data_IF_815673882542
#
_entry.id   IF_815673882542
#
_cell.length_a   1.000
_cell.length_b   1.000
_cell.length_c   1.000
_cell.angle_alpha   90.00
_cell.angle_beta   90.00
_cell.angle_gamma   90.00
#
_symmetry.space_group_name_H-M   'P 1'
#
loop_
_entity.id
_entity.type
_entity.pdbx_description
1 polymer ?
#
# COMPACT_ATOMS: atom_id res chain seq x y z
N UNK A 1 -37.88 -49.65 -69.29
CA UNK A 1 -39.04 -49.62 -68.16
C UNK A 1 -37.57 -48.80 -67.07
N UNK A 2 -38.91 -47.45 -66.69
CA UNK A 2 -38.47 -46.66 -65.74
C UNK A 2 -37.31 -45.97 -65.52
N UNK A 3 -37.04 -44.35 -66.47
CA UNK A 3 -37.59 -43.06 -66.00
C UNK A 3 -37.94 -43.10 -64.45
N UNK A 4 -37.54 -42.57 -63.97
CA UNK A 4 -37.99 -41.54 -62.75
C UNK A 4 -37.09 -40.26 -61.95
N UNK A 5 -36.98 -38.97 -62.77
CA UNK A 5 -36.69 -37.92 -61.09
C UNK A 5 -35.74 -37.57 -61.17
N UNK A 6 -35.64 -36.27 -62.33
CA UNK A 6 -35.33 -34.70 -61.94
C UNK A 6 -36.03 -34.11 -60.78
N UNK A 7 -35.45 -33.68 -59.93
CA UNK A 7 -36.14 -32.68 -59.04
C UNK A 7 -35.18 -31.41 -58.96
N UNK A 8 -35.11 -30.39 -59.50
CA UNK A 8 -34.84 -29.04 -60.00
C UNK A 8 -34.50 -29.12 -58.24
N UNK A 9 -33.20 -28.71 -57.38
CA UNK A 9 -33.04 -27.69 -56.62
C UNK A 9 -32.94 -25.90 -56.93
N UNK A 10 -33.85 -25.32 -56.35
CA UNK A 10 -34.54 -24.03 -56.14
C UNK A 10 -33.29 -23.32 -56.11
N UNK A 11 -32.59 -22.28 -56.97
CA UNK A 11 -31.88 -21.40 -56.72
C UNK A 11 -32.19 -19.88 -55.91
N UNK A 12 -31.85 -20.09 -54.87
CA UNK A 12 -32.36 -18.95 -53.96
C UNK A 12 -31.50 -18.03 -54.77
N UNK A 13 -32.31 -16.96 -55.05
CA UNK A 13 -31.86 -15.75 -55.42
C UNK A 13 -31.57 -14.76 -54.30
N UNK A 14 -30.39 -14.25 -54.24
CA UNK A 14 -30.23 -12.84 -53.54
C UNK A 14 -31.21 -12.20 -53.88
N UNK A 15 -32.08 -11.41 -52.83
CA UNK A 15 -33.32 -10.90 -52.95
C UNK A 15 -31.99 -9.12 -53.42
N UNK A 16 -32.25 -8.70 -54.64
CA UNK A 16 -31.91 -7.31 -55.23
C UNK A 16 -31.78 -6.23 -54.34
N UNK A 17 -30.59 -4.95 -54.33
CA UNK A 17 -30.74 -4.12 -54.15
C UNK A 17 -31.82 -3.13 -53.63
N UNK A 18 -33.14 -3.56 -53.94
CA UNK A 18 -34.69 -2.28 -54.52
C UNK A 18 -35.44 -2.32 -52.32
N UNK A 19 -34.94 -3.32 -51.58
CA UNK A 19 -35.91 -3.37 -50.35
C UNK A 19 -35.15 -2.84 -49.22
N UNK A 20 -34.61 -1.38 -49.24
CA UNK A 20 -34.46 -0.70 -47.93
C UNK A 20 -35.59 0.16 -47.53
N UNK A 21 -36.03 -0.43 -46.65
CA UNK A 21 -37.81 0.80 -45.83
C UNK A 21 -36.77 1.54 -45.47
N UNK A 22 -37.70 3.03 -45.67
CA UNK A 22 -37.23 3.98 -45.78
C UNK A 22 -37.24 4.61 -44.10
N UNK A 23 -35.43 4.36 -43.45
CA UNK A 23 -35.81 5.07 -42.34
C UNK A 23 -34.69 6.55 -42.67
N UNK A 24 -35.52 7.02 -43.63
CA UNK A 24 -34.88 8.20 -44.43
C UNK A 24 -35.04 9.58 -43.30
N UNK A 25 -35.62 10.04 -41.97
CA UNK A 25 -35.63 10.90 -41.14
C UNK A 25 -34.64 10.86 -40.00
N UNK A 26 -34.16 9.77 -39.68
CA UNK A 26 -33.40 9.93 -38.19
C UNK A 26 -32.14 9.85 -37.98
N UNK A 27 -31.18 9.43 -38.88
CA UNK A 27 -30.05 9.05 -39.07
C UNK A 27 -29.03 9.94 -40.20
N UNK A 28 -27.67 10.83 -40.18
CA UNK A 28 -27.14 11.06 -41.03
C UNK A 28 -25.87 10.88 -41.03
N UNK A 29 -25.18 10.69 -42.62
CA UNK A 29 -23.83 10.74 -42.62
C UNK A 29 -22.84 11.78 -42.03
N UNK A 30 -21.77 10.77 -41.42
CA UNK A 30 -20.90 12.11 -41.33
C UNK A 30 -20.28 12.79 -41.83
N UNK A 31 -19.96 14.33 -42.16
CA UNK A 31 -19.41 14.91 -42.48
C UNK A 31 -18.23 15.89 -41.97
N UNK A 32 -18.05 16.49 -42.44
CA UNK A 32 -16.39 17.20 -41.49
C UNK A 32 -16.49 17.74 -40.03
N UNK A 33 -17.74 18.31 -40.27
CA UNK A 33 -18.22 18.69 -38.79
C UNK A 33 -18.52 17.99 -37.73
N UNK A 34 -19.06 16.37 -38.41
CA UNK A 34 -19.68 15.40 -37.22
C UNK A 34 -17.94 14.63 -36.96
N UNK A 35 -17.14 14.51 -37.86
CA UNK A 35 -15.96 14.17 -37.88
C UNK A 35 -14.97 14.91 -37.00
N UNK A 36 -15.72 15.78 -36.77
CA UNK A 36 -14.24 17.04 -35.80
C UNK A 36 -14.96 16.72 -34.73
N UNK A 37 -16.09 16.33 -34.49
CA UNK A 37 -17.16 16.20 -33.17
C UNK A 37 -16.76 14.61 -32.44
N UNK A 38 -16.56 14.00 -33.35
CA UNK A 38 -16.19 12.44 -32.97
C UNK A 38 -14.43 12.62 -32.74
N UNK A 39 -13.46 13.26 -33.08
CA UNK A 39 -12.69 13.34 -33.25
C UNK A 39 -12.09 13.90 -31.88
N UNK A 40 -12.69 15.19 -31.11
CA UNK A 40 -12.78 16.03 -29.93
C UNK A 40 -13.23 14.67 -28.94
N UNK A 41 -14.70 14.00 -28.91
CA UNK A 41 -15.05 13.11 -28.17
C UNK A 41 -13.92 12.20 -28.10
N UNK A 42 -13.50 11.93 -28.90
CA UNK A 42 -12.20 10.77 -29.58
C UNK A 42 -11.20 11.42 -28.08
N UNK A 43 -10.61 12.01 -28.33
CA UNK A 43 -9.45 12.73 -27.70
C UNK A 43 -9.79 12.73 -26.55
N UNK A 44 -10.89 13.62 -25.66
CA UNK A 44 -11.35 13.48 -24.64
C UNK A 44 -11.29 11.82 -24.20
N UNK A 45 -11.64 10.82 -24.19
CA UNK A 45 -11.75 9.01 -24.17
C UNK A 45 -10.18 8.74 -24.27
N UNK A 46 -9.22 9.05 -25.03
CA UNK A 46 -7.94 8.76 -25.26
C UNK A 46 -7.24 9.30 -23.90
N UNK A 47 -7.85 9.76 -23.43
CA UNK A 47 -6.91 10.40 -22.40
C UNK A 47 -7.21 9.44 -21.33
N UNK A 48 -8.83 9.05 -21.01
CA UNK A 48 -8.74 8.21 -20.14
C UNK A 48 -8.15 6.66 -20.64
N UNK A 49 -8.62 6.00 -21.93
CA UNK A 49 -8.47 5.05 -22.11
C UNK A 49 -7.41 5.20 -23.21
N UNK A 50 -6.37 4.14 -23.36
CA UNK A 50 -5.41 3.74 -24.01
C UNK A 50 -6.10 2.58 -25.42
N UNK A 51 -6.93 1.63 -24.78
CA UNK A 51 -7.14 0.55 -25.59
C UNK A 51 -8.12 0.85 -26.63
N UNK A 52 -7.61 0.56 -27.82
CA UNK A 52 -8.40 0.79 -29.11
C UNK A 52 -9.75 0.32 -29.36
N UNK A 53 -9.63 -1.11 -29.36
CA UNK A 53 -11.02 -1.73 -28.74
C UNK A 53 -12.03 -1.08 -28.04
N UNK A 54 -11.77 -0.78 -26.99
CA UNK A 54 -12.29 -0.12 -25.87
C UNK A 54 -12.70 1.85 -26.84
N UNK A 55 -12.11 2.03 -27.15
CA UNK A 55 -12.04 3.74 -28.16
C UNK A 55 -13.42 3.63 -29.33
N UNK A 56 -12.85 2.49 -30.41
CA UNK A 56 -13.62 1.78 -30.76
C UNK A 56 -15.00 1.65 -30.64
N UNK A 57 -15.17 1.01 -29.74
CA UNK A 57 -16.47 0.47 -28.87
C UNK A 57 -17.24 2.04 -28.76
N UNK A 58 -16.37 2.63 -27.75
CA UNK A 58 -16.70 4.04 -27.17
C UNK A 58 -17.22 5.19 -28.53
N UNK A 59 -16.61 5.33 -29.52
CA UNK A 59 -16.78 5.56 -30.72
C UNK A 59 -17.98 5.48 -31.34
N UNK A 60 -18.62 4.05 -31.81
CA UNK A 60 -19.59 3.46 -31.97
C UNK A 60 -20.96 4.23 -31.02
N UNK A 61 -20.86 3.72 -30.33
CA UNK A 61 -22.00 4.65 -29.05
C UNK A 61 -22.24 5.72 -29.41
N UNK A 62 -20.62 6.37 -29.47
CA UNK A 62 -20.94 8.09 -29.67
C UNK A 62 -22.14 8.45 -30.83
N UNK A 63 -21.27 8.15 -32.19
CA UNK A 63 -21.96 7.73 -33.50
C UNK A 63 -23.45 7.47 -33.17
N UNK A 64 -24.07 6.09 -32.68
CA UNK A 64 -25.37 6.29 -32.30
C UNK A 64 -25.75 6.92 -31.40
N UNK A 65 -25.71 7.89 -30.21
CA UNK A 65 -26.04 8.61 -29.46
C UNK A 65 -26.45 9.89 -30.50
N UNK A 66 -25.52 10.31 -31.19
CA UNK A 66 -25.93 11.09 -32.30
C UNK A 66 -26.59 11.46 -33.33
N UNK A 67 -26.90 9.76 -33.64
CA UNK A 67 -27.67 9.40 -35.37
C UNK A 67 -27.26 9.86 -36.12
N UNK A 68 -25.56 9.20 -35.43
CA UNK A 68 -25.05 9.56 -37.17
C UNK A 68 -24.88 8.02 -37.68
N UNK A 69 -24.87 7.86 -39.04
CA UNK A 69 -24.50 5.82 -39.77
C UNK A 69 -23.27 6.32 -39.47
N UNK A 70 -22.71 5.04 -38.70
CA UNK A 70 -21.40 4.03 -38.65
C UNK A 70 -20.54 4.34 -40.03
N UNK A 71 -19.71 5.15 -40.01
CA UNK A 71 -18.30 4.94 -41.00
C UNK A 71 -18.13 3.51 -41.06
N UNK A 72 -17.51 3.41 -42.41
CA UNK A 72 -16.10 2.41 -42.61
C UNK A 72 -15.46 2.22 -41.55
N UNK A 73 -15.06 0.94 -41.64
CA UNK A 73 -14.05 0.33 -40.28
C UNK A 73 -12.71 1.35 -40.05
N UNK A 74 -12.20 1.47 -41.57
CA UNK A 74 -11.03 1.59 -41.54
C UNK A 74 -10.95 3.12 -41.52
N UNK A 75 -11.74 4.06 -41.77
CA UNK A 75 -11.39 5.73 -41.28
C UNK A 75 -12.04 5.66 -39.85
N UNK A 76 -12.74 4.61 -39.30
CA UNK A 76 -13.02 4.80 -38.02
C UNK A 76 -11.59 4.44 -37.01
N UNK A 77 -11.34 3.15 -37.38
CA UNK A 77 -9.68 2.72 -36.87
C UNK A 77 -8.88 4.15 -37.16
N UNK A 78 -8.90 4.51 -38.19
CA UNK A 78 -7.94 5.89 -38.50
C UNK A 78 -8.19 7.26 -37.58
N UNK A 79 -9.12 7.35 -37.09
CA UNK A 79 -9.89 8.22 -36.49
C UNK A 79 -9.21 8.18 -34.56
N UNK A 80 -9.19 6.48 -34.14
CA UNK A 80 -8.96 6.01 -33.09
C UNK A 80 -7.14 6.15 -32.72
N UNK A 81 -6.51 6.02 -34.17
CA UNK A 81 -5.30 5.62 -33.93
C UNK A 81 -4.78 7.50 -33.53
N UNK A 82 -5.27 8.47 -34.76
CA UNK A 82 -5.02 10.03 -34.36
C UNK A 82 -5.24 10.11 -33.10
N UNK A 83 -6.37 9.79 -32.51
CA UNK A 83 -6.60 10.53 -31.41
C UNK A 83 -5.74 10.26 -30.29
N UNK A 84 -5.35 8.75 -29.88
CA UNK A 84 -4.17 8.26 -29.57
C UNK A 84 -3.28 8.86 -29.24
N UNK A 85 -2.73 9.12 -30.51
CA UNK A 85 -1.56 10.18 -31.08
C UNK A 85 -1.63 11.33 -30.42
N UNK A 86 -2.72 12.23 -30.64
CA UNK A 86 -2.98 13.76 -30.15
C UNK A 86 -3.35 13.67 -28.05
N UNK A 87 -3.71 12.67 -28.01
CA UNK A 87 -3.82 11.85 -26.25
C UNK A 87 -2.44 12.02 -25.44
N UNK A 88 -1.23 11.25 -26.33
CA UNK A 88 0.01 11.37 -26.02
C UNK A 88 0.33 12.64 -26.04
N UNK A 89 0.42 13.55 -27.30
CA UNK A 89 0.83 14.99 -27.25
C UNK A 89 0.31 15.83 -26.55
N UNK A 90 -1.03 15.25 -26.06
CA UNK A 90 -1.68 16.48 -25.10
C UNK A 90 -0.90 15.58 -23.78
N UNK A 91 -0.69 14.53 -23.31
CA UNK A 91 0.06 14.45 -21.91
C UNK A 91 0.80 14.66 -21.64
N UNK A 92 1.85 15.02 -22.72
CA UNK A 92 3.43 15.42 -22.68
C UNK A 92 3.40 16.65 -22.25
N UNK A 93 2.24 17.47 -23.18
CA UNK A 93 2.21 18.63 -22.88
C UNK A 93 1.77 19.50 -21.75
N UNK A 94 0.66 18.83 -21.12
CA UNK A 94 0.39 18.97 -20.01
C UNK A 94 1.13 18.93 -18.93
N UNK A 95 2.65 18.20 -18.83
CA UNK A 95 3.31 17.64 -18.01
C UNK A 95 4.52 18.34 -18.03
N UNK A 96 4.34 19.43 -19.53
CA UNK A 96 6.13 19.66 -19.79
C UNK A 96 6.14 21.31 -18.96
N UNK A 97 5.89 21.60 -18.24
CA UNK A 97 5.98 22.39 -17.30
C UNK A 97 6.57 21.80 -16.26
N UNK A 98 6.78 20.37 -15.85
CA UNK A 98 7.38 19.62 -14.45
C UNK A 98 8.50 18.99 -15.49
N UNK A 99 8.86 19.82 -16.78
CA UNK A 99 9.75 18.83 -17.61
C UNK A 99 10.93 19.12 -17.34
N UNK A 100 11.35 20.45 -16.96
CA UNK A 100 12.80 20.91 -17.39
C UNK A 100 13.55 19.93 -17.92
N UNK A 101 14.86 20.63 -18.16
CA UNK A 101 16.28 20.12 -18.38
C UNK A 101 16.78 19.75 -17.89
N UNK A 102 16.92 20.01 -16.66
CA UNK A 102 17.21 19.48 -15.25
C UNK A 102 16.60 18.08 -14.81
N UNK A 103 15.51 18.49 -15.06
CA UNK A 103 14.29 17.31 -14.91
C UNK A 103 14.78 15.98 -15.92
N UNK A 104 14.47 16.61 -17.05
CA UNK A 104 15.05 15.53 -18.06
C UNK A 104 16.32 14.51 -17.91
N UNK A 105 17.27 15.39 -17.65
CA UNK A 105 18.72 14.74 -17.90
C UNK A 105 18.99 13.51 -16.51
N UNK A 106 17.94 14.11 -15.44
CA UNK A 106 17.63 13.10 -13.94
C UNK A 106 17.26 11.51 -14.61
N UNK A 107 16.10 11.92 -15.34
CA UNK A 107 15.07 10.71 -15.82
C UNK A 107 16.20 10.09 -16.17
N UNK A 108 16.70 10.77 -17.76
CA UNK A 108 17.24 9.98 -18.79
C UNK A 108 18.59 9.14 -17.68
N UNK A 109 19.13 9.65 -16.34
CA UNK A 109 20.23 9.20 -15.96
C UNK A 109 19.93 8.24 -15.12
N UNK A 110 18.25 7.94 -14.68
CA UNK A 110 18.08 6.74 -14.40
C UNK A 110 18.00 5.59 -15.19
N UNK A 111 18.15 5.64 -16.41
CA UNK A 111 17.86 4.61 -17.47
C UNK A 111 19.47 3.55 -17.93
N UNK A 112 20.52 4.75 -17.76
CA UNK A 112 21.76 4.51 -17.65
C UNK A 112 22.22 3.08 -16.67
N UNK A 113 22.81 2.45 -16.97
CA UNK A 113 23.06 1.31 -16.01
C UNK A 113 24.31 1.73 -15.20
N UNK A 114 24.60 1.51 -14.16
CA UNK A 114 25.65 2.22 -13.18
C UNK A 114 26.04 0.67 -12.73
N UNK A 115 27.54 1.77 -13.02
CA UNK A 115 29.32 0.32 -12.51
C UNK A 115 28.63 0.08 -11.03
N UNK A 116 28.30 0.78 -10.42
CA UNK A 116 28.27 0.60 -9.04
C UNK A 116 27.32 -0.20 -8.47
N UNK A 117 25.94 -0.23 -9.25
CA UNK A 117 24.81 -1.28 -9.33
C UNK A 117 24.66 -2.47 -9.77
N UNK A 118 25.46 -2.32 -11.20
CA UNK A 118 25.56 -3.44 -12.14
C UNK A 118 24.36 -2.99 -13.26
N UNK A 119 23.12 -2.55 -12.35
CA UNK A 119 22.17 -2.14 -13.18
C UNK A 119 21.73 -0.79 -13.33
N UNK A 120 20.78 -0.11 -14.55
CA UNK A 120 20.39 0.97 -13.88
C UNK A 120 19.27 1.38 -13.00
N UNK A 121 19.18 2.36 -12.32
CA UNK A 121 18.58 3.09 -10.95
C UNK A 121 16.94 2.99 -11.43
N UNK A 122 16.81 2.73 -12.65
CA UNK A 122 15.01 2.39 -12.82
C UNK A 122 14.81 0.61 -12.67
N UNK A 123 15.40 -0.28 -13.19
CA UNK A 123 15.59 -1.41 -12.56
C UNK A 123 15.68 -1.94 -10.99
N UNK A 124 16.67 -0.92 -10.42
CA UNK A 124 16.87 -0.99 -9.12
C UNK A 124 15.66 -0.74 -8.41
N UNK A 125 15.05 0.37 -8.77
CA UNK A 125 13.51 1.01 -8.14
C UNK A 125 12.62 -0.11 -7.81
N UNK A 126 12.70 -1.04 -9.47
CA UNK A 126 11.16 -2.27 -9.24
C UNK A 126 12.06 -3.23 -8.91
N UNK A 127 12.92 -3.39 -7.98
CA UNK A 127 13.13 -5.01 -7.61
C UNK A 127 12.97 -4.40 -6.09
N UNK A 128 11.38 -5.46 -6.04
CA UNK A 128 10.87 -5.26 -4.71
C UNK A 128 11.73 -6.21 -3.73
N UNK A 129 11.33 -6.15 -2.19
CA UNK A 129 11.83 -7.16 -1.57
C UNK A 129 10.64 -8.23 -1.06
N UNK A 130 11.11 -9.49 -0.68
CA UNK A 130 10.62 -10.54 -0.28
C UNK A 130 10.01 -10.86 1.24
N UNK A 131 11.07 -10.25 2.28
CA UNK A 131 11.05 -10.63 3.26
C UNK A 131 11.20 -9.10 4.23
N UNK A 132 10.49 -9.17 5.61
CA UNK A 132 11.04 -8.18 6.06
C UNK A 132 12.43 -8.35 7.04
N UNK A 133 13.33 -7.97 7.12
CA UNK A 133 15.02 -8.62 7.43
C UNK A 133 15.15 -7.23 7.21
N UNK A 134 16.23 -6.78 8.87
CA UNK A 134 16.58 -5.91 8.79
C UNK A 134 17.52 -5.04 7.57
N UNK A 135 18.16 -6.07 6.93
CA UNK A 135 19.01 -5.46 5.86
C UNK A 135 18.08 -5.27 4.77
N UNK A 136 16.73 -6.14 4.23
CA UNK A 136 15.99 -5.75 3.35
C UNK A 136 15.40 -4.25 3.68
N UNK A 137 14.55 -3.53 4.69
CA UNK A 137 14.01 -2.85 5.35
C UNK A 137 15.16 -1.17 4.67
N UNK A 138 16.35 -1.60 5.35
CA UNK A 138 17.32 -0.90 5.00
C UNK A 138 17.35 -0.71 3.61
N UNK A 139 17.57 -1.27 2.72
CA UNK A 139 17.37 -1.39 1.09
C UNK A 139 16.19 -0.42 0.50
N UNK A 140 14.82 -1.08 1.11
CA UNK A 140 14.07 0.18 1.00
C UNK A 140 13.92 1.16 0.85
N UNK A 141 14.89 1.60 2.42
CA UNK A 141 15.06 2.76 3.27
C UNK A 141 15.84 3.78 2.08
N UNK A 142 16.65 3.05 1.75
CA UNK A 142 17.72 3.89 0.58
C UNK A 142 17.24 4.45 -0.80
N UNK A 143 15.86 3.05 -0.77
CA UNK A 143 15.17 3.51 -2.48
C UNK A 143 14.15 4.50 -2.07
N UNK A 144 13.44 4.92 -0.66
CA UNK A 144 12.89 6.26 -0.32
C UNK A 144 13.54 7.22 -0.62
N UNK A 145 14.72 7.44 0.01
CA UNK A 145 15.43 8.50 0.16
C UNK A 145 16.42 8.97 -1.30
N UNK A 146 16.40 8.24 -1.95
CA UNK A 146 16.75 8.25 -3.69
C UNK A 146 15.27 8.63 -4.29
N UNK A 147 14.38 7.88 -3.92
CA UNK A 147 13.14 8.90 -4.79
C UNK A 147 12.87 10.25 -4.22
N UNK A 148 13.21 10.84 -2.65
CA UNK A 148 12.78 12.01 -2.02
C UNK A 148 13.83 13.02 -2.78
N UNK A 149 15.61 12.72 -2.88
CA UNK A 149 15.93 13.24 -3.34
C UNK A 149 15.99 13.95 -5.09
N UNK A 150 14.98 13.21 -5.77
CA UNK A 150 14.31 13.54 -6.78
C UNK A 150 13.49 13.82 -6.37
N UNK A 151 12.55 14.68 -5.31
CA UNK A 151 11.15 14.70 -5.02
C UNK A 151 10.31 14.12 -5.87
N UNK A 152 10.29 13.27 -5.98
CA UNK A 152 8.80 11.90 -6.79
C UNK A 152 8.15 12.26 -5.90
N UNK A 153 8.29 12.37 -4.62
CA UNK A 153 6.83 12.23 -3.92
C UNK A 153 6.20 13.99 -3.66
N UNK A 154 7.06 14.58 -4.15
CA UNK A 154 6.06 16.36 -4.70
C UNK A 154 5.68 16.38 -5.70
N UNK A 155 5.75 15.30 -6.87
CA UNK A 155 5.21 15.68 -8.24
C UNK A 155 3.93 15.67 -8.35
N UNK A 156 3.48 16.99 -8.62
CA UNK A 156 1.95 17.14 -8.71
C UNK A 156 1.75 16.90 -10.40
N UNK A 157 0.79 15.42 -10.51
CA UNK A 157 0.58 14.90 -11.78
C UNK A 157 -1.18 14.75 -11.65
N UNK A 158 -2.02 15.98 -11.10
CA UNK A 158 -3.20 16.26 -10.90
C UNK A 158 -3.70 16.70 -11.82
N UNK A 159 -3.04 17.17 -13.03
CA UNK A 159 -3.36 17.88 -14.34
C UNK A 159 -3.21 16.60 -15.45
N UNK A 160 -3.32 14.99 -14.89
CA UNK A 160 -3.39 14.35 -16.14
C UNK A 160 -5.10 13.90 -15.18
N UNK A 161 -6.02 12.90 -15.87
CA UNK A 161 -6.97 11.91 -15.19
C UNK A 161 -6.16 10.81 -14.76
N UNK A 162 -6.66 10.27 -13.36
CA UNK A 162 -6.23 9.27 -12.41
C UNK A 162 -5.89 7.54 -13.42
N UNK A 163 -6.52 7.14 -14.53
CA UNK A 163 -6.35 6.51 -15.18
C UNK A 163 -5.45 6.20 -16.21
N UNK A 164 -4.98 7.96 -16.25
CA UNK A 164 -3.78 7.99 -17.20
C UNK A 164 -2.82 7.71 -16.69
N UNK A 165 -2.65 8.41 -15.57
CA UNK A 165 -1.14 8.16 -14.15
C UNK A 165 -0.91 6.96 -14.21
N UNK A 166 -2.01 5.86 -14.14
CA UNK A 166 -1.70 4.71 -13.74
C UNK A 166 -1.16 3.98 -14.69
N UNK A 167 -2.11 4.21 -16.12
CA UNK A 167 -1.74 3.88 -17.13
C UNK A 167 -0.41 3.58 -17.62
N UNK A 168 0.08 4.99 -17.25
CA UNK A 168 1.78 5.81 -17.43
C UNK A 168 2.89 4.90 -16.52
N UNK A 169 2.21 5.00 -15.53
CA UNK A 169 2.72 4.21 -14.30
C UNK A 169 3.14 2.63 -14.35
N UNK A 170 2.54 2.07 -15.23
CA UNK A 170 1.82 0.83 -15.62
C UNK A 170 2.87 0.01 -16.44
N UNK A 171 2.85 1.37 -17.86
CA UNK A 171 4.00 0.95 -18.99
C UNK A 171 5.05 0.92 -18.19
N UNK A 172 5.53 1.91 -17.64
CA UNK A 172 7.05 1.90 -17.04
C UNK A 172 7.39 1.25 -15.93
N UNK A 173 6.32 0.34 -15.28
CA UNK A 173 6.98 -0.63 -14.75
C UNK A 173 6.81 -2.07 -15.66
N UNK A 174 6.29 -2.25 -16.69
CA UNK A 174 6.88 -3.70 -17.59
C UNK A 174 8.04 -3.08 -18.42
N UNK A 175 8.50 -1.56 -18.60
CA UNK A 175 9.04 -1.30 -19.42
C UNK A 175 10.67 -1.79 -19.03
N UNK A 176 11.68 -2.16 -19.64
CA UNK A 176 13.09 -1.93 -19.46
C UNK A 176 13.62 -0.88 -19.77
N UNK A 177 14.54 -0.42 -18.95
CA UNK A 177 15.43 0.77 -19.23
C UNK A 177 15.49 0.97 -20.75
N UNK A 178 16.22 -0.11 -21.61
CA UNK A 178 16.31 -0.06 -22.97
C UNK A 178 14.86 0.35 -24.20
N UNK A 179 14.45 -0.16 -23.61
CA UNK A 179 13.01 0.19 -24.08
C UNK A 179 12.30 1.56 -23.87
N UNK A 180 12.86 2.11 -22.82
CA UNK A 180 12.55 3.56 -22.57
C UNK A 180 12.94 4.57 -22.86
N UNK A 181 15.13 3.85 -23.42
CA UNK A 181 15.61 5.02 -23.98
C UNK A 181 15.04 5.26 -25.50
N UNK A 182 14.72 4.08 -26.21
CA UNK A 182 13.95 4.10 -27.63
C UNK A 182 12.90 4.55 -28.09
N UNK A 183 12.52 5.34 -26.59
CA UNK A 183 11.05 5.78 -26.95
C UNK A 183 11.37 7.09 -26.99
N UNK A 184 10.21 7.86 -27.97
CA UNK A 184 9.98 9.37 -28.58
C UNK A 184 9.83 9.90 -27.26
N UNK A 185 10.50 11.45 -27.10
CA UNK A 185 10.70 11.80 -25.95
C UNK A 185 9.19 12.28 -25.33
N UNK A 186 8.37 12.53 -26.11
CA UNK A 186 6.75 13.12 -25.82
C UNK A 186 6.40 11.63 -24.97
N UNK A 187 6.80 10.63 -25.50
CA UNK A 187 5.97 9.53 -24.74
C UNK A 187 6.81 8.89 -23.23
N UNK A 188 8.36 9.30 -23.73
CA UNK A 188 9.38 8.83 -22.90
C UNK A 188 9.16 9.35 -21.33
N UNK A 189 9.29 10.65 -21.43
CA UNK A 189 9.18 11.51 -19.79
C UNK A 189 8.17 11.53 -19.24
N UNK A 190 6.60 11.38 -19.79
CA UNK A 190 5.25 11.06 -18.90
C UNK A 190 5.64 9.74 -18.30
N UNK A 191 5.98 8.46 -19.23
CA UNK A 191 5.88 7.71 -18.89
C UNK A 191 7.03 7.11 -17.35
N UNK A 192 8.13 7.79 -17.25
CA UNK A 192 9.33 8.71 -16.21
C UNK A 192 8.82 8.66 -14.84
N UNK A 193 7.86 10.03 -15.34
CA UNK A 193 7.32 10.98 -13.93
C UNK A 193 6.17 9.85 -13.57
N UNK A 194 5.25 9.36 -14.12
CA UNK A 194 3.89 8.93 -13.59
C UNK A 194 4.56 7.82 -13.17
N UNK A 195 5.51 6.96 -13.33
CA UNK A 195 6.00 6.37 -13.11
C UNK A 195 6.99 6.16 -11.20
N UNK A 196 7.65 7.24 -11.65
CA UNK A 196 8.26 7.92 -10.19
C UNK A 196 7.77 8.34 -9.43
N UNK A 197 6.68 8.75 -9.64
CA UNK A 197 5.73 9.49 -8.47
C UNK A 197 4.74 8.38 -7.87
N UNK A 198 4.22 7.27 -8.37
CA UNK A 198 3.66 5.78 -8.50
C UNK A 198 5.04 5.23 -7.49
N UNK A 199 5.92 5.07 -7.74
CA UNK A 199 7.34 3.91 -7.12
C UNK A 199 7.40 4.75 -5.85
N UNK A 200 7.11 6.11 -5.28
CA UNK A 200 7.54 7.12 -4.32
C UNK A 200 6.25 6.36 -3.55
N UNK A 201 5.22 6.27 -3.52
CA UNK A 201 4.18 5.56 -3.11
C UNK A 201 4.17 4.14 -2.28
N UNK A 202 4.32 3.42 -3.93
CA UNK A 202 5.13 1.83 -3.14
C UNK A 202 5.96 1.62 -2.23
N UNK A 203 7.01 2.41 -2.41
CA UNK A 203 7.67 1.78 -1.93
C UNK A 203 8.19 2.55 -0.13
N UNK A 204 7.33 3.79 -0.47
CA UNK A 204 6.84 4.11 1.11
C UNK A 204 5.67 2.87 1.99
N UNK A 205 4.81 2.37 0.85
CA UNK A 205 3.73 1.19 1.48
C UNK A 205 4.57 0.03 1.93
N UNK A 206 5.85 -0.38 0.53
CA UNK A 206 6.58 -1.54 1.10
C UNK A 206 7.81 -1.14 2.58
N UNK A 207 7.79 -0.39 2.93
CA UNK A 207 8.84 0.10 3.88
C UNK A 207 7.58 -0.39 5.26
N UNK A 208 6.81 0.59 5.25
CA UNK A 208 5.63 0.45 6.35
C UNK A 208 4.90 -0.84 6.86
N UNK A 209 4.99 -1.37 5.59
CA UNK A 209 4.52 -2.76 5.52
C UNK A 209 5.52 -3.75 6.13
N UNK A 210 6.62 -3.75 6.29
CA UNK A 210 8.02 -4.71 6.54
C UNK A 210 8.19 -4.28 7.76
N UNK A 211 7.82 -2.81 8.01
CA UNK A 211 7.82 -2.30 9.49
C UNK A 211 7.23 -2.96 10.60
N UNK A 212 5.77 -3.10 10.18
CA UNK A 212 4.52 -3.89 10.38
C UNK A 212 5.05 -5.20 11.06
N UNK A 213 5.42 -5.52 9.96
CA UNK A 213 5.74 -6.95 10.07
C UNK A 213 6.93 -7.91 11.12
N UNK A 214 7.84 -6.67 10.59
CA UNK A 214 8.76 -6.85 11.75
C UNK A 214 8.98 -6.66 13.38
N UNK A 215 8.13 -5.68 13.45
CA UNK A 215 7.26 -5.12 14.73
C UNK A 215 6.56 -6.70 15.08
N UNK A 216 5.18 -6.80 14.39
CA UNK A 216 4.36 -7.63 14.89
C UNK A 216 5.17 -9.28 15.11
N UNK A 217 6.17 -9.30 14.24
CA UNK A 217 6.80 -10.52 14.36
C UNK A 217 7.65 -10.82 15.82
N UNK A 218 8.43 -9.61 16.35
CA UNK A 218 9.02 -9.64 17.51
C UNK A 218 7.87 -9.73 18.42
N UNK A 219 6.93 -9.00 18.58
CA UNK A 219 5.54 -9.14 19.70
C UNK A 219 5.67 -10.32 19.64
N UNK A 220 5.37 -11.43 18.61
CA UNK A 220 4.50 -12.62 18.54
C UNK A 220 5.81 -13.33 19.11
N UNK A 221 7.22 -13.44 18.91
CA UNK A 221 8.35 -14.12 19.62
C UNK A 221 8.22 -13.87 20.71
N UNK A 222 7.96 -12.66 21.64
CA UNK A 222 8.58 -12.41 22.90
C UNK A 222 7.09 -13.12 23.82
N UNK A 223 5.86 -13.08 23.02
CA UNK A 223 4.48 -13.76 23.55
C UNK A 223 5.07 -15.30 23.85
N UNK A 224 5.50 -15.50 22.78
CA UNK A 224 5.27 -17.20 22.58
C UNK A 224 6.09 -17.49 23.62
N UNK A 225 7.52 -16.60 24.34
CA UNK A 225 9.14 -17.08 25.29
C UNK A 225 7.76 -16.90 26.35
N UNK A 226 6.93 -16.05 26.87
CA UNK A 226 6.09 -15.45 27.98
C UNK A 226 5.42 -16.57 28.10
N UNK A 227 4.33 -17.15 26.89
CA UNK A 227 3.44 -18.12 26.94
C UNK A 227 4.54 -19.91 27.84
N UNK A 228 5.48 -19.90 26.96
CA UNK A 228 6.70 -21.11 27.62
C UNK A 228 7.19 -21.27 28.79
N UNK A 229 7.56 -19.66 29.23
CA UNK A 229 7.92 -19.86 30.33
C UNK A 229 6.92 -19.78 31.04
N UNK A 230 5.46 -19.17 30.94
CA UNK A 230 4.30 -19.78 32.40
C UNK A 230 3.93 -20.55 32.54
N UNK A 231 4.16 -22.05 31.31
CA UNK A 231 3.80 -22.92 31.15
C UNK A 231 4.73 -23.73 31.94
N UNK A 232 6.12 -23.65 31.94
CA UNK A 232 7.15 -24.29 32.51
C UNK A 232 7.15 -23.94 34.06
N UNK A 233 6.59 -22.53 34.46
CA UNK A 233 6.02 -22.24 36.03
C UNK A 233 4.89 -23.17 36.78
N UNK A 234 4.20 -23.38 35.68
CA UNK A 234 2.67 -23.83 35.97
C UNK A 234 3.07 -25.09 36.37
N UNK A 235 3.99 -25.87 35.68
CA UNK A 235 4.49 -27.43 35.63
C UNK A 235 5.10 -27.32 36.87
N UNK A 236 6.52 -26.59 37.00
CA UNK A 236 6.80 -26.29 38.48
C UNK A 236 5.83 -26.01 39.76
N UNK A 237 5.12 -25.43 39.49
CA UNK A 237 4.02 -24.77 40.57
C UNK A 237 2.98 -26.57 40.71
N UNK A 238 3.10 -27.19 39.64
CA UNK A 238 1.94 -28.47 39.95
C UNK A 238 3.19 -29.50 40.80
N UNK A 239 4.20 -29.51 40.43
CA UNK A 239 5.28 -30.38 41.03
C UNK A 239 5.59 -29.96 42.77
N UNK A 240 5.17 -28.80 43.06
CA UNK A 240 5.57 -28.39 44.52
C UNK A 240 4.44 -28.78 45.24
N UNK A 241 3.49 -28.84 44.67
CA UNK A 241 2.16 -29.51 45.74
C UNK A 241 0.80 -28.24 45.98
N UNK A 242 -0.34 -28.21 46.29
CA UNK A 242 -1.06 -27.44 46.19
C UNK A 242 -0.69 -26.22 47.54
N UNK A 243 0.16 -26.12 48.02
CA UNK A 243 0.41 -24.99 49.00
C UNK A 243 0.30 -23.52 48.77
N UNK A 244 0.78 -23.63 47.39
CA UNK A 244 0.85 -22.44 46.50
C UNK A 244 0.00 -21.32 45.98
N UNK A 245 -1.25 -21.66 46.40
CA UNK A 245 -2.26 -20.57 46.08
C UNK A 245 -1.87 -19.03 46.06
N UNK A 246 -1.83 -18.27 45.00
CA UNK A 246 -1.49 -16.73 44.93
C UNK A 246 -2.29 -15.84 45.16
N UNK A 247 -2.30 -15.73 46.62
CA UNK A 247 -3.17 -14.52 46.87
C UNK A 247 -2.40 -13.26 46.40
N UNK A 248 -3.05 -12.76 45.33
CA UNK A 248 -3.17 -11.58 44.80
C UNK A 248 -3.20 -10.93 45.62
N UNK A 249 -2.15 -9.37 45.13
CA UNK A 249 -2.85 -8.24 45.45
C UNK A 249 -3.49 -7.71 46.36
N UNK A 250 -2.91 -7.80 48.17
CA UNK A 250 -2.93 -6.53 49.02
C UNK A 250 -2.20 -6.84 50.43
N UNK A 251 -0.91 -5.90 50.93
CA UNK A 251 -0.71 -6.01 52.09
C UNK A 251 -1.61 -5.91 52.95
N UNK A 252 -1.91 -7.27 53.25
CA UNK A 252 -2.17 -7.50 54.38
C UNK A 252 -1.29 -8.11 55.68
N UNK A 253 -0.81 -7.56 56.57
CA UNK A 253 -0.53 -8.13 57.42
C UNK A 253 -1.40 -9.53 58.28
N UNK A 254 -1.02 -10.78 57.45
CA UNK A 254 -2.23 -11.92 58.15
C UNK A 254 -2.49 -11.92 59.43
N UNK A 255 -4.02 -11.28 59.16
CA UNK A 255 -4.60 -10.25 60.49
C UNK A 255 -4.46 -11.40 61.96
N UNK A 256 -3.21 -11.25 62.91
CA UNK A 256 -2.76 -12.00 64.05
C UNK A 256 -3.78 -12.37 64.87
N UNK A 257 -5.24 -11.43 64.34
CA UNK A 257 -6.38 -11.74 65.55
C UNK A 257 -7.48 -11.99 64.72
N UNK A 258 -7.69 -12.47 63.67
CA UNK A 258 -9.12 -12.69 63.09
C UNK A 258 -9.43 -14.02 63.03
N UNK A 259 -10.41 -14.54 62.95
CA UNK A 259 -10.97 -16.22 62.97
C UNK A 259 -10.56 -16.40 61.62
N UNK A 260 -10.65 -16.07 60.87
CA UNK A 260 -9.70 -16.70 59.72
C UNK A 260 -8.74 -17.12 59.51
N UNK A 261 -7.89 -16.31 59.88
CA UNK A 261 -6.21 -16.28 60.28
C UNK A 261 -5.99 -17.42 61.18
N UNK A 262 -6.92 -17.66 62.36
CA UNK A 262 -6.75 -18.62 63.22
C UNK A 262 -7.11 -20.01 62.46
N UNK A 263 -8.31 -20.33 61.48
CA UNK A 263 -8.47 -21.58 60.86
C UNK A 263 -7.09 -21.93 59.70
N UNK A 264 -6.66 -21.25 59.22
CA UNK A 264 -5.65 -21.19 58.41
C UNK A 264 -4.54 -21.74 58.89
N UNK A 265 -4.07 -20.98 60.00
CA UNK A 265 -2.60 -21.57 60.80
C UNK A 265 -2.96 -22.81 61.45
N UNK A 266 -4.69 -23.25 62.21
CA UNK A 266 -4.75 -24.75 62.59
C UNK A 266 -4.67 -25.56 61.30
N UNK A 267 -5.44 -25.83 60.22
CA UNK A 267 -5.58 -26.55 59.14
C UNK A 267 -4.27 -26.29 58.08
N UNK A 268 -3.64 -25.54 57.85
CA UNK A 268 -2.38 -25.50 56.75
C UNK A 268 -1.07 -25.43 57.85
N UNK A 269 -0.95 -24.80 58.70
CA UNK A 269 0.46 -24.84 59.38
C UNK A 269 1.26 -23.46 58.90
N UNK A 270 2.09 -22.65 59.93
CA UNK A 270 2.34 -21.91 59.84
C UNK A 270 4.41 -22.02 59.05
N UNK A 271 4.46 -23.29 58.99
CA UNK A 271 5.49 -23.53 58.42
C UNK A 271 5.00 -23.42 56.67
N UNK A 272 4.29 -24.37 56.41
CA UNK A 272 3.58 -24.60 54.74
C UNK A 272 3.16 -23.08 54.50
N UNK A 273 3.04 -22.38 55.07
CA UNK A 273 2.35 -21.24 54.47
C UNK A 273 3.94 -20.06 54.31
N UNK A 274 5.19 -19.80 55.20
CA UNK A 274 6.32 -19.94 54.74
C UNK A 274 6.81 -20.19 53.73
N UNK A 275 6.85 -21.47 53.30
CA UNK A 275 7.25 -22.00 52.44
C UNK A 275 6.20 -21.81 51.18
N UNK A 276 5.25 -21.45 51.10
CA UNK A 276 4.40 -21.34 50.23
C UNK A 276 4.36 -19.67 50.02
N UNK A 277 5.40 -19.20 50.51
CA UNK A 277 5.15 -17.17 50.51
C UNK A 277 6.83 -17.30 49.42
N UNK A 278 6.20 -16.99 47.80
CA UNK A 278 7.10 -16.70 47.27
C UNK A 278 7.81 -15.27 47.53
N UNK A 279 9.72 -15.46 47.09
CA UNK A 279 9.90 -14.47 47.51
C UNK A 279 9.43 -12.96 46.44
N UNK A 280 9.32 -11.91 47.49
CA UNK A 280 9.15 -10.68 46.13
C UNK A 280 9.41 -10.66 44.61
N UNK A 281 11.09 -11.09 44.62
CA UNK A 281 12.02 -11.27 43.24
C UNK A 281 11.22 -12.24 42.16
N UNK A 282 10.57 -13.43 43.09
CA UNK A 282 10.01 -13.98 41.59
C UNK A 282 8.35 -13.48 41.32
N UNK A 283 7.98 -12.75 42.07
CA UNK A 283 6.33 -12.22 41.45
C UNK A 283 7.23 -11.45 39.70
N UNK A 284 6.14 -12.12 39.05
CA UNK A 284 6.48 -11.33 37.89
C UNK A 284 5.86 -9.45 38.03
N UNK A 285 6.88 -8.66 37.48
CA UNK A 285 6.41 -7.43 37.38
C UNK A 285 4.94 -6.96 36.95
N UNK A 286 4.31 -5.92 36.58
CA UNK A 286 2.77 -5.42 36.63
C UNK A 286 2.39 -5.96 35.22
N UNK A 287 3.61 -5.87 34.38
CA UNK A 287 3.26 -6.40 33.07
C UNK A 287 3.24 -7.90 32.56
N UNK A 288 3.43 -8.60 33.15
CA UNK A 288 3.22 -10.19 33.35
C UNK A 288 4.60 -10.69 33.00
N UNK A 289 5.90 -9.61 32.91
CA UNK A 289 7.09 -9.85 32.57
C UNK A 289 6.83 -9.67 30.69
N UNK A 290 6.28 -9.42 30.15
CA UNK A 290 6.25 -9.13 28.98
C UNK A 290 7.47 -8.49 27.94
N UNK A 291 7.16 -7.08 28.81
CA UNK A 291 8.70 -6.23 28.27
C UNK A 291 9.68 -6.47 28.25
N UNK A 292 10.26 -7.50 29.64
CA UNK A 292 11.30 -7.93 29.48
C UNK A 292 11.47 -8.90 28.38
N UNK A 293 10.78 -9.69 27.29
CA UNK A 293 10.86 -10.45 26.34
C UNK A 293 11.30 -9.61 25.39
N UNK A 294 10.48 -8.66 25.76
CA UNK A 294 10.39 -7.49 24.25
C UNK A 294 11.76 -7.07 24.53
N UNK A 295 12.65 -6.45 25.72
CA UNK A 295 14.26 -5.89 25.53
C UNK A 295 14.98 -6.96 25.67
N UNK A 296 14.80 -8.33 25.77
CA UNK A 296 15.42 -9.62 24.34
C UNK A 296 15.74 -9.09 23.25
N UNK A 297 14.53 -8.63 22.90
CA UNK A 297 14.46 -8.29 21.38
C UNK A 297 15.24 -6.89 20.88
N UNK A 298 15.70 -6.37 21.68
CA UNK A 298 15.88 -4.68 20.94
C UNK A 298 17.17 -4.29 20.55
N UNK A 299 17.83 -5.50 20.85
CA UNK A 299 19.05 -5.52 19.95
C UNK A 299 18.92 -5.52 18.33
N UNK A 300 17.66 -6.60 18.00
CA UNK A 300 17.34 -6.76 16.18
C UNK A 300 16.61 -5.42 16.26
N UNK A 301 15.48 -4.72 16.77
CA UNK A 301 14.66 -3.70 16.43
C UNK A 301 15.76 -2.26 16.50
N UNK A 302 17.31 -2.09 16.81
CA UNK A 302 17.77 -1.56 16.80
C UNK A 302 18.40 -1.75 15.19
N UNK A 303 18.42 -2.84 14.57
CA UNK A 303 19.21 -2.63 13.78
C UNK A 303 18.65 -1.85 12.37
N UNK A 304 17.22 -1.88 12.59
CA UNK A 304 16.18 -1.23 11.39
C UNK A 304 15.73 0.25 11.53
N UNK A 305 15.22 0.02 12.98
CA UNK A 305 14.10 1.05 13.54
C UNK A 305 14.20 2.81 13.65
N UNK A 306 16.22 2.81 14.04
CA UNK A 306 16.44 3.83 14.04
C UNK A 306 16.07 4.44 12.35
N UNK A 307 16.25 3.65 11.54
CA UNK A 307 16.71 4.42 10.39
C UNK A 307 15.33 4.83 9.74
N UNK A 308 14.24 3.40 10.03
CA UNK A 308 12.43 3.62 9.75
C UNK A 308 12.04 5.33 10.27
N UNK A 309 12.40 5.03 11.78
CA UNK A 309 12.40 6.49 12.19
C UNK A 309 12.63 7.52 11.84
N UNK A 310 13.78 7.63 11.67
CA UNK A 310 14.71 8.96 10.92
C UNK A 310 14.25 8.95 9.65
N UNK A 311 13.65 8.10 8.79
CA UNK A 311 13.17 8.27 7.62
C UNK A 311 11.73 8.91 7.50
N UNK A 312 11.02 8.37 8.31
CA UNK A 312 9.38 8.47 7.79
C UNK A 312 8.50 9.50 8.70
N UNK A 313 7.64 10.68 8.23
CA UNK A 313 7.27 11.11 9.20
C UNK A 313 5.45 10.30 9.85
N UNK A 314 5.40 10.63 10.66
CA UNK A 314 4.23 10.21 11.72
C UNK A 314 3.59 11.05 12.15
N UNK A 315 2.70 11.10 11.37
CA UNK A 315 0.85 12.00 12.18
C UNK A 315 0.07 11.12 12.58
N UNK A 316 -0.93 11.98 13.54
CA UNK A 316 -2.07 11.10 14.13
C UNK A 316 -2.91 11.50 14.21
N UNK A 317 -4.38 10.74 14.77
CA UNK A 317 -5.49 11.49 14.96
C UNK A 317 -5.22 12.02 16.76
N UNK A 318 -5.80 12.64 17.25
CA UNK A 318 -6.00 13.25 18.55
C UNK A 318 -5.58 12.11 19.76
N UNK A 319 -6.26 10.87 19.68
CA UNK A 319 -6.13 9.80 20.63
C UNK A 319 -4.72 9.14 20.54
N UNK A 320 -4.43 9.52 19.73
CA UNK A 320 -3.00 8.82 19.08
C UNK A 320 -1.30 9.62 19.90
N UNK A 321 -1.73 11.40 19.89
CA UNK A 321 -0.97 11.87 20.35
C UNK A 321 0.22 11.72 20.93
N UNK A 322 0.17 10.92 21.81
CA UNK A 322 1.14 10.36 23.45
C UNK A 322 2.15 9.64 22.45
N UNK A 323 1.60 8.69 21.53
CA UNK A 323 2.47 8.23 20.51
C UNK A 323 3.51 8.76 19.47
N UNK A 324 2.78 9.76 19.23
CA UNK A 324 3.76 10.88 17.87
C UNK A 324 4.83 11.11 18.77
N UNK A 325 4.72 11.72 20.14
CA UNK A 325 5.51 12.60 20.86
C UNK A 325 6.24 11.60 21.34
N UNK A 326 5.98 10.19 21.72
CA UNK A 326 7.15 9.14 22.28
C UNK A 326 7.63 8.80 20.84
N UNK A 327 7.59 8.72 19.75
CA UNK A 327 8.66 8.50 18.36
C UNK A 327 9.19 10.01 18.21
N UNK A 328 8.81 10.68 18.45
CA UNK A 328 9.55 12.10 18.33
C UNK A 328 10.61 12.10 19.57
N UNK A 329 10.59 11.70 20.61
CA UNK A 329 11.75 11.02 21.83
C UNK A 329 12.67 10.39 21.50
N UNK A 330 12.20 8.77 20.28
CA UNK A 330 12.63 7.72 20.35
C UNK A 330 13.93 8.52 18.76
N UNK A 331 13.40 9.33 17.96
CA UNK A 331 14.07 9.89 17.21
C UNK A 331 15.28 10.98 17.66
N UNK A 332 15.22 11.93 18.79
CA UNK A 332 16.02 12.55 19.23
C UNK A 332 17.24 11.33 20.30
N UNK A 333 16.47 10.23 20.56
CA UNK A 333 17.54 9.10 21.16
C UNK A 333 18.16 8.50 20.60
N UNK A 334 18.03 8.11 19.09
CA UNK A 334 18.35 7.43 18.29
C UNK A 334 19.44 8.83 17.54
N UNK A 335 19.09 9.90 17.43
CA UNK A 335 20.02 10.56 16.84
C UNK A 335 21.05 11.56 17.58
N UNK A 336 21.08 11.30 18.95
CA UNK A 336 22.09 11.41 19.97
C UNK A 336 23.21 10.35 20.41
N UNK A 337 22.63 8.78 19.49
CA UNK A 337 23.76 7.83 20.34
C UNK A 337 23.31 6.98 21.57
N UNK A 338 22.05 7.42 22.34
CA UNK A 338 21.69 7.49 23.71
C UNK A 338 21.16 6.30 23.42
N UNK A 339 21.00 5.49 24.95
CA UNK A 339 20.20 3.89 24.93
C UNK A 339 19.44 3.87 25.96
N UNK A 340 19.35 4.94 26.39
CA UNK A 340 18.26 5.37 27.67
C UNK A 340 17.64 6.45 27.28
N UNK A 341 16.21 6.22 27.56
CA UNK A 341 14.97 7.36 27.67
C UNK A 341 15.24 7.58 29.12
N UNK A 342 15.33 9.35 29.31
CA UNK A 342 15.24 9.99 30.57
C UNK A 342 14.04 9.88 31.41
N UNK A 343 15.14 9.06 32.40
CA UNK A 343 14.34 8.53 33.54
C UNK A 343 13.25 9.76 34.45
N UNK A 344 12.13 8.62 34.07
CA UNK A 344 10.48 9.38 34.75
C UNK A 344 9.60 9.55 33.48
N UNK A 345 9.52 8.89 32.57
CA UNK A 345 8.53 8.91 31.54
C UNK A 345 7.80 7.60 30.99
N UNK A 346 8.26 6.00 31.71
CA UNK A 346 7.77 4.86 31.44
C UNK A 346 6.40 4.56 32.16
N UNK A 347 5.70 5.62 31.77
CA UNK A 347 4.64 4.57 32.34
C UNK A 347 4.05 3.78 31.11
N UNK A 348 3.73 2.62 31.94
CA UNK A 348 3.29 1.62 31.09
C UNK A 348 1.94 1.74 30.92
N UNK A 349 1.62 2.34 29.45
CA UNK A 349 0.39 2.03 28.86
C UNK A 349 -0.30 0.41 28.75
N UNK A 350 -1.40 1.07 29.47
CA UNK A 350 -2.38 -0.53 29.46
C UNK A 350 -3.10 -0.93 28.13
N UNK A 351 -2.88 -2.19 27.56
CA UNK A 351 -4.11 -2.38 26.69
C UNK A 351 -5.29 -2.23 27.47
N UNK A 352 -6.08 -1.36 27.32
CA UNK A 352 -7.62 -2.00 27.62
C UNK A 352 -8.13 -2.93 26.39
N UNK A 353 -7.67 -4.33 26.30
CA UNK A 353 -8.98 -5.30 25.46
C UNK A 353 -8.14 -5.57 24.78
N UNK A 354 -8.45 -7.15 24.73
CA UNK A 354 -7.80 -7.69 23.11
C UNK A 354 -8.28 -6.97 21.91
N UNK A 355 -7.51 -6.66 20.81
CA UNK A 355 -7.69 -5.95 19.90
C UNK A 355 -7.45 -4.34 19.94
N UNK A 356 -6.66 -4.03 20.08
CA UNK A 356 -6.51 -2.26 19.53
C UNK A 356 -5.02 -1.66 19.31
N UNK A 357 -4.19 -2.55 18.28
CA UNK A 357 -3.38 -2.20 17.44
C UNK A 357 -4.42 -0.97 16.50
N UNK A 358 -3.88 0.21 16.45
CA UNK A 358 -4.92 0.85 15.58
C UNK A 358 -4.18 0.02 14.64
N UNK A 359 -4.87 -0.11 13.30
CA UNK A 359 -4.44 -0.58 11.97
C UNK A 359 -3.46 0.57 11.36
N UNK A 360 -2.04 0.00 11.35
CA UNK A 360 -1.04 1.03 11.68
C UNK A 360 -1.19 1.84 10.21
N UNK A 361 -2.71 1.40 9.38
CA UNK A 361 -2.61 1.67 7.92
C UNK A 361 -3.26 3.56 8.46
N UNK A 362 -4.21 3.53 9.52
CA UNK A 362 -4.94 5.07 9.84
C UNK A 362 -3.91 5.98 10.66
N UNK A 363 -2.39 5.72 10.62
CA UNK A 363 -1.12 6.32 11.42
C UNK A 363 -0.89 7.31 10.66
N UNK A 364 -0.34 6.59 8.89
CA UNK A 364 0.10 7.00 8.44
C UNK A 364 -0.21 7.62 6.59
N UNK A 365 -1.58 7.92 6.56
CA UNK A 365 -2.56 8.74 5.65
C UNK A 365 -3.04 9.92 5.63
N UNK A 366 -1.79 10.99 6.07
CA UNK A 366 -2.25 12.68 6.16
C UNK A 366 -1.29 13.18 5.30
N UNK A 367 -0.36 13.04 4.53
CA UNK A 367 0.31 13.49 3.37
C UNK A 367 0.12 13.25 1.85
N UNK A 368 -0.82 12.24 1.78
CA UNK A 368 -0.43 11.03 0.67
C UNK A 368 -2.08 11.17 -0.57
N UNK A 369 -3.08 11.37 0.68
CA UNK A 369 -4.10 11.47 -0.37
C UNK A 369 -4.73 12.93 -0.74
N UNK A 370 -4.80 13.06 -2.27
CA UNK A 370 -5.50 14.28 -2.92
C UNK A 370 -7.42 13.74 -1.70
N UNK A 371 -7.65 15.02 -1.45
CA UNK A 371 -8.94 14.62 -1.14
C UNK A 371 -10.30 14.28 -1.96
N UNK A 372 -10.76 12.46 -1.94
CA UNK A 372 -11.21 12.36 -2.78
C UNK A 372 -12.01 11.65 -2.09
N UNK A 373 -12.21 11.25 -0.20
CA UNK A 373 -13.06 10.73 0.26
C UNK A 373 -13.81 11.92 0.59
N UNK A 374 -15.10 11.86 -0.04
CA UNK A 374 -16.04 13.07 0.26
C UNK A 374 -17.20 11.83 0.90
N UNK A 375 -17.50 12.21 2.23
CA UNK A 375 -18.48 11.73 3.21
C UNK A 375 -19.54 12.09 2.51
N UNK A 376 -20.18 11.29 1.57
CA UNK A 376 -22.17 11.57 1.49
C UNK A 376 -22.39 9.80 0.50
N UNK A 377 -23.01 9.37 2.04
CA UNK A 377 -24.25 8.01 2.02
C UNK A 377 -24.00 8.18 3.45
N UNK A 378 -25.41 9.15 4.33
CA UNK A 378 -25.67 8.81 5.10
C UNK A 378 -27.26 8.33 4.57
N UNK A 379 -27.93 7.19 5.62
CA UNK A 379 -29.36 6.57 5.53
C UNK A 379 -30.38 7.26 4.23
N UNK A 380 -30.55 6.76 3.07
CA UNK A 380 -32.23 6.20 3.53
C UNK A 380 -32.69 5.27 1.86
#
# INVERSE_FOLDING_TARGET
MVDTGHRNAEVDRVPGRADRPRLQGLWRAAKAAEWKDLEEFLLARALEHDAPSVLVRLACEYLHSVRIVRPCVVPLLRAVATARERAAAETYSRLSPLLGASRQAELDGLLIVRPELAVSRWAWLHRGTTTASPMAIRAELDKLRFLRELDAHALDLSVLPDARRWLLAGIGRRSTNQALQRREVDRRYPILVATLAECAVEVLDEVVQMFDQALSGTENRARRRLDELLAARAVLGAEAGPAGGDAGGGHRPWCRTGRGGLRLREGIGMDRMLAARRDPKDRLPRDHGHLAQIDASFTYLRAFAPHVVGALEFESSEHARPLVEAVGVLRELYGKGRARSPAGRSRPLRPRGPRFLPDLSEIIRSQWVPSCFDERGGTL
#
